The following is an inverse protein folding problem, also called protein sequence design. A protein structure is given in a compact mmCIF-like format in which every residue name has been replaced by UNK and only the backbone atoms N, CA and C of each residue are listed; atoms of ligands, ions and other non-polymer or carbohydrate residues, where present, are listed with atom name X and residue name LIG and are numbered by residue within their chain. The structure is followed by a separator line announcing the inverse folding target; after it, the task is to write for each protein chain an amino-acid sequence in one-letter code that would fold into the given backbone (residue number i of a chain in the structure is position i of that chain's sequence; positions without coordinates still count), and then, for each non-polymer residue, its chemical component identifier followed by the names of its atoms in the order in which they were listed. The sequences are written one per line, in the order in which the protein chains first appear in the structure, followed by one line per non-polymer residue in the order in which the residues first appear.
data_IF_774546905375
#
_entry.id   IF_774546905375
#
_cell.length_a   1.000
_cell.length_b   1.000
_cell.length_c   1.000
_cell.angle_alpha   90.00
_cell.angle_beta   90.00
_cell.angle_gamma   90.00
#
_symmetry.space_group_name_H-M   'P 1'
#
loop_
_entity.id
_entity.type
_entity.pdbx_description
1 polymer ?
#
# COMPACT_ATOMS: atom_id res chain seq x y z
N UNK A 1 11.91 6.92 -23.35
CA UNK A 1 10.95 7.49 -23.46
C UNK A 1 10.59 8.86 -22.25
N UNK A 2 10.63 9.66 -22.87
CA UNK A 2 10.38 10.96 -22.15
C UNK A 2 9.09 11.93 -22.46
N UNK A 3 8.54 11.86 -21.39
CA UNK A 3 7.27 12.85 -21.44
C UNK A 3 6.89 12.96 -20.31
N UNK A 4 7.21 13.92 -19.53
CA UNK A 4 5.48 15.25 -18.79
C UNK A 4 5.13 14.41 -18.26
N UNK A 5 4.73 15.16 -16.94
CA UNK A 5 4.53 16.58 -16.72
C UNK A 5 3.60 16.32 -15.10
N UNK A 6 4.06 16.71 -14.31
CA UNK A 6 3.20 17.26 -13.17
C UNK A 6 3.60 18.07 -11.84
N UNK A 7 3.98 19.51 -12.82
CA UNK A 7 4.20 20.17 -11.42
C UNK A 7 2.78 21.37 -12.22
N UNK A 8 2.70 21.67 -11.04
CA UNK A 8 1.60 22.46 -10.76
C UNK A 8 -0.02 22.01 -10.16
N UNK A 9 0.19 21.79 -8.79
CA UNK A 9 -1.11 22.11 -7.79
C UNK A 9 -0.85 22.10 -6.29
N UNK A 10 0.12 23.31 -6.30
CA UNK A 10 -0.24 23.79 -4.92
C UNK A 10 0.02 25.19 -5.29
N UNK A 11 -0.88 25.80 -5.88
CA UNK A 11 -1.53 27.31 -5.97
C UNK A 11 -2.07 27.87 -4.47
N UNK A 12 -1.30 28.67 -3.84
CA UNK A 12 -1.53 29.56 -2.91
C UNK A 12 -3.06 29.68 -2.58
N UNK A 13 -3.67 28.77 -1.45
CA UNK A 13 -4.52 29.13 -1.27
C UNK A 13 -3.80 29.90 0.19
N UNK A 14 -3.25 31.04 0.02
CA UNK A 14 -3.09 31.67 1.48
C UNK A 14 -4.16 32.58 1.52
N UNK A 15 -5.37 31.91 2.22
CA UNK A 15 -6.61 32.74 2.61
C UNK A 15 -6.30 33.72 3.78
N UNK A 16 -6.25 34.96 3.42
CA UNK A 16 -5.73 35.93 5.07
C UNK A 16 -7.26 35.87 5.24
N UNK A 17 -7.55 34.76 6.25
CA UNK A 17 -8.47 34.79 7.29
C UNK A 17 -8.00 34.85 8.53
N UNK A 18 -7.98 36.38 9.31
CA UNK A 18 -8.01 36.52 10.60
C UNK A 18 -7.60 38.26 10.69
N UNK A 19 -8.29 38.67 9.68
CA UNK A 19 -8.45 40.38 10.04
C UNK A 19 -9.67 40.39 11.16
N UNK A 20 -9.35 40.31 12.24
CA UNK A 20 -10.33 40.49 13.74
C UNK A 20 -10.70 42.34 13.02
N UNK A 21 -11.61 42.29 13.04
CA UNK A 21 -12.36 43.87 13.29
C UNK A 21 -12.19 44.99 13.27
N UNK A 22 -11.68 45.56 12.11
CA UNK A 22 -11.32 46.68 12.57
C UNK A 22 -12.84 47.41 12.72
N UNK A 23 -12.80 47.86 13.98
CA UNK A 23 -14.51 48.83 14.06
C UNK A 23 -13.93 50.28 13.25
N UNK A 24 -14.15 50.01 12.12
CA UNK A 24 -14.56 51.72 11.67
C UNK A 24 -15.86 52.08 12.11
N UNK A 25 -15.90 52.37 13.19
CA UNK A 25 -17.24 53.12 13.86
C UNK A 25 -16.83 54.98 13.04
N UNK A 26 -17.65 54.89 11.79
CA UNK A 26 -17.96 56.33 11.27
C UNK A 26 -18.61 56.96 12.10
N UNK A 27 -17.83 57.66 12.95
CA UNK A 27 -19.04 58.92 13.80
C UNK A 27 -18.64 60.17 12.95
N UNK A 28 -19.77 61.13 12.74
CA UNK A 28 -19.73 62.26 11.77
C UNK A 28 -19.25 62.99 12.45
N UNK A 29 -18.58 64.42 11.46
CA UNK A 29 -18.87 65.58 11.85
C UNK A 29 -18.29 66.53 12.80
N UNK A 30 -16.61 66.20 12.54
CA UNK A 30 -15.59 67.19 13.20
C UNK A 30 -14.81 67.25 12.12
N UNK A 31 -14.34 68.24 11.37
CA UNK A 31 -13.45 67.94 10.30
C UNK A 31 -11.85 68.78 11.21
N UNK A 32 -11.53 67.64 12.15
CA UNK A 32 -10.25 67.20 12.87
C UNK A 32 -9.38 67.31 12.01
N UNK A 33 -8.65 68.45 11.97
CA UNK A 33 -7.23 68.69 11.06
C UNK A 33 -5.93 67.12 11.55
N UNK A 34 -6.25 65.93 11.37
CA UNK A 34 -5.78 65.18 11.68
C UNK A 34 -3.70 65.58 11.50
N UNK A 35 -3.21 65.45 12.39
CA UNK A 35 -2.02 66.26 12.29
C UNK A 35 -0.88 65.29 11.54
N UNK A 36 -0.53 65.81 10.41
CA UNK A 36 0.62 65.14 9.45
C UNK A 36 1.40 64.34 10.44
N UNK A 37 2.12 64.63 11.13
CA UNK A 37 2.95 63.92 12.15
C UNK A 37 2.50 62.50 13.02
N UNK A 38 0.80 62.40 12.94
CA UNK A 38 0.63 61.24 13.47
C UNK A 38 -0.23 60.27 12.70
N UNK A 39 0.07 60.34 11.27
CA UNK A 39 -0.28 59.70 10.31
C UNK A 39 1.55 58.79 9.52
N UNK A 40 2.45 59.84 9.84
CA UNK A 40 4.11 59.93 9.59
C UNK A 40 4.30 58.73 10.63
N UNK A 41 3.76 59.11 12.77
CA UNK A 41 3.53 57.64 13.05
C UNK A 41 3.29 56.21 12.78
N UNK A 42 2.17 56.12 12.50
CA UNK A 42 1.63 55.32 12.41
C UNK A 42 1.77 54.22 10.97
N UNK A 43 2.32 55.51 9.92
CA UNK A 43 3.04 54.79 8.88
C UNK A 43 4.94 54.11 9.04
N UNK A 44 5.15 54.79 9.93
CA UNK A 44 6.63 54.06 10.22
C UNK A 44 6.47 52.53 10.93
N UNK A 45 4.83 53.12 12.07
CA UNK A 45 5.16 51.62 12.57
C UNK A 45 4.63 50.53 11.93
N UNK A 46 4.06 50.95 11.15
CA UNK A 46 2.98 50.24 10.26
C UNK A 46 4.18 49.28 9.24
N UNK A 47 5.16 50.06 8.75
CA UNK A 47 6.41 49.38 7.83
C UNK A 47 7.47 48.72 8.89
N UNK A 48 7.34 49.40 10.37
CA UNK A 48 8.78 48.24 11.05
C UNK A 48 7.98 47.23 10.87
N UNK A 49 6.64 46.75 11.70
CA UNK A 49 5.75 45.87 11.74
C UNK A 49 5.80 44.72 10.41
N UNK A 50 5.94 45.42 9.32
CA UNK A 50 5.91 44.78 8.25
C UNK A 50 7.24 44.00 8.01
N UNK A 51 8.42 44.84 7.79
CA UNK A 51 9.61 44.16 7.70
C UNK A 51 9.56 43.29 9.09
N UNK A 52 9.62 43.19 10.61
CA UNK A 52 9.97 42.04 11.51
C UNK A 52 8.42 41.05 10.79
N UNK A 53 7.81 40.63 10.23
CA UNK A 53 7.13 39.46 9.64
C UNK A 53 7.43 39.28 8.27
N UNK A 54 8.20 40.29 7.44
CA UNK A 54 9.06 39.51 6.56
C UNK A 54 10.35 38.85 6.80
N UNK A 55 11.22 39.00 8.17
CA UNK A 55 12.26 38.52 8.12
C UNK A 55 11.70 37.24 8.93
N UNK A 56 11.39 37.21 10.09
CA UNK A 56 10.62 36.27 10.24
C UNK A 56 10.24 35.19 9.24
N UNK A 57 8.96 35.09 8.48
CA UNK A 57 8.72 34.08 7.32
C UNK A 57 10.02 33.97 6.68
N UNK A 58 10.91 34.79 6.39
CA UNK A 58 12.28 34.29 6.12
C UNK A 58 12.98 33.12 6.44
N UNK A 59 12.74 32.99 7.77
CA UNK A 59 13.63 32.30 8.67
C UNK A 59 12.78 31.30 8.47
N UNK A 60 11.45 31.18 8.69
CA UNK A 60 10.43 29.55 8.99
C UNK A 60 10.36 28.86 7.26
N UNK A 61 10.77 29.50 6.35
CA UNK A 61 11.47 29.31 4.98
C UNK A 61 12.46 28.54 5.44
N UNK A 62 13.56 28.99 5.55
CA UNK A 62 14.56 28.54 5.77
C UNK A 62 14.67 27.34 6.60
N UNK A 63 14.01 27.03 7.92
CA UNK A 63 14.12 26.25 8.80
C UNK A 63 13.04 24.78 8.33
N UNK A 64 12.43 25.09 7.38
CA UNK A 64 11.57 24.64 6.35
C UNK A 64 12.41 23.64 5.58
N UNK A 65 13.14 24.17 4.27
CA UNK A 65 13.94 23.96 4.04
C UNK A 65 15.03 22.99 4.55
N UNK A 66 15.44 23.25 5.36
CA UNK A 66 16.59 22.71 6.01
C UNK A 66 16.05 21.32 5.94
N UNK A 67 14.96 21.16 7.14
CA UNK A 67 14.13 20.13 7.85
C UNK A 67 13.72 19.28 6.08
N UNK A 68 13.44 19.82 5.18
CA UNK A 68 13.01 18.99 4.22
C UNK A 68 14.29 18.09 3.57
N UNK A 69 15.15 18.68 3.40
CA UNK A 69 16.84 18.34 2.99
C UNK A 69 17.55 17.13 3.98
N UNK A 70 17.08 17.33 5.19
CA UNK A 70 17.62 16.32 6.52
C UNK A 70 16.03 14.99 6.16
N UNK A 71 14.93 15.55 6.07
CA UNK A 71 14.56 14.36 5.52
C UNK A 71 14.40 13.49 4.22
N UNK A 72 14.83 14.39 3.31
CA UNK A 72 15.41 13.79 2.01
C UNK A 72 16.56 12.80 1.84
N UNK A 73 17.42 13.17 3.18
CA UNK A 73 18.86 12.53 3.51
C UNK A 73 18.63 11.52 4.11
N UNK A 74 17.87 11.21 4.90
CA UNK A 74 17.53 10.12 5.84
C UNK A 74 16.88 9.13 4.76
N UNK A 75 15.61 9.34 4.09
CA UNK A 75 15.35 8.65 3.31
C UNK A 75 16.01 7.89 2.05
N UNK A 76 16.93 8.55 2.01
CA UNK A 76 18.29 8.16 0.97
C UNK A 76 18.93 7.04 1.61
N UNK A 77 18.83 7.50 2.76
CA UNK A 77 19.73 6.10 3.49
C UNK A 77 19.01 4.88 3.81
N UNK A 78 18.08 4.91 4.14
CA UNK A 78 16.93 4.26 4.50
C UNK A 78 17.22 3.33 2.88
N UNK A 79 16.50 3.71 1.91
CA UNK A 79 16.50 2.89 0.33
C UNK A 79 17.92 2.18 0.55
N UNK A 80 19.13 2.82 0.48
CA UNK A 80 20.65 2.09 0.91
C UNK A 80 20.81 0.91 1.62
N UNK A 81 20.05 1.25 2.81
CA UNK A 81 20.09 0.05 3.45
C UNK A 81 19.06 -0.85 3.99
N UNK A 82 17.74 -0.57 3.11
CA UNK A 82 16.40 -1.46 2.42
C UNK A 82 17.25 -2.55 1.38
N UNK A 83 17.82 -1.73 0.37
CA UNK A 83 18.37 -2.60 -0.59
C UNK A 83 19.57 -3.28 -0.17
N UNK A 84 20.48 -2.92 0.40
CA UNK A 84 21.37 -4.44 1.18
C UNK A 84 20.82 -5.68 2.03
N UNK A 85 19.48 -5.13 2.77
CA UNK A 85 18.43 -6.13 3.25
C UNK A 85 18.45 -7.48 2.25
N UNK A 86 17.68 -6.43 1.31
CA UNK A 86 16.73 -7.50 0.10
C UNK A 86 17.97 -8.64 -0.52
N UNK A 87 19.28 -7.28 -1.01
CA UNK A 87 20.10 -8.27 -1.52
C UNK A 87 20.85 -9.89 -0.40
N UNK A 88 20.83 -9.00 0.64
CA UNK A 88 21.03 -10.12 1.47
C UNK A 88 20.19 -11.69 1.86
N UNK A 89 19.19 -11.11 1.56
CA UNK A 89 17.98 -12.37 1.68
C UNK A 89 17.96 -13.24 0.20
N UNK A 90 18.26 -12.28 -0.91
CA UNK A 90 18.26 -13.27 -1.85
C UNK A 90 19.35 -13.66 -2.38
N UNK A 91 20.66 -13.78 -1.41
CA UNK A 91 21.63 -14.17 -1.39
C UNK A 91 21.33 -15.40 -0.81
N UNK A 92 20.61 -15.63 0.33
CA UNK A 92 20.21 -16.64 1.51
C UNK A 92 19.27 -17.66 0.33
N UNK A 93 18.81 -17.33 -0.24
CA UNK A 93 17.24 -17.66 -0.42
C UNK A 93 18.12 -18.42 -2.09
N UNK A 94 19.22 -17.93 -2.87
CA UNK A 94 19.68 -19.08 -3.66
C UNK A 94 20.21 -19.91 -3.20
N UNK A 95 21.24 -19.49 -1.89
CA UNK A 95 21.79 -20.88 -1.40
C UNK A 95 21.01 -21.69 -0.99
N UNK A 96 19.97 -21.47 -0.43
CA UNK A 96 18.49 -22.28 0.09
C UNK A 96 18.10 -22.97 -1.24
N UNK A 97 17.84 -22.51 -1.74
CA UNK A 97 17.29 -22.86 -3.39
C UNK A 97 18.41 -24.18 -3.94
N UNK A 98 19.50 -23.96 -4.03
CA UNK A 98 20.80 -24.37 -3.96
C UNK A 98 20.90 -26.08 -3.62
N UNK A 99 20.59 -25.86 -2.28
CA UNK A 99 20.71 -27.22 -1.33
C UNK A 99 19.62 -27.51 -1.22
N UNK A 100 18.10 -27.30 -1.73
CA UNK A 100 16.95 -28.09 -1.60
C UNK A 100 16.96 -28.68 -3.16
N UNK A 101 17.46 -28.55 -4.75
CA UNK A 101 17.62 -28.81 -6.03
C UNK A 101 18.54 -30.12 -5.85
N UNK A 102 19.72 -30.17 -4.76
CA UNK A 102 20.48 -31.50 -4.68
C UNK A 102 19.89 -32.01 -3.48
N UNK A 103 18.95 -31.94 -3.13
CA UNK A 103 18.58 -32.95 -1.58
C UNK A 103 17.60 -33.58 -2.91
N UNK A 104 16.84 -33.06 -3.47
CA UNK A 104 15.60 -33.52 -3.97
C UNK A 104 16.56 -34.40 -5.28
N UNK A 105 17.62 -33.93 -5.94
CA UNK A 105 18.24 -34.89 -6.86
C UNK A 105 18.78 -36.32 -5.90
N UNK A 106 19.39 -36.30 -4.72
CA UNK A 106 19.98 -37.63 -4.26
C UNK A 106 18.58 -38.12 -3.97
N UNK A 107 17.01 -37.20 -3.10
CA UNK A 107 15.94 -38.55 -3.02
C UNK A 107 15.98 -39.59 -4.54
N UNK A 108 15.84 -38.92 -5.43
CA UNK A 108 15.81 -39.42 -6.64
C UNK A 108 16.77 -40.60 -6.78
N UNK A 109 17.91 -40.58 -6.96
CA UNK A 109 18.81 -41.59 -6.82
C UNK A 109 18.62 -42.55 -5.86
N UNK A 110 18.31 -41.83 -4.44
CA UNK A 110 17.94 -43.14 -3.62
C UNK A 110 16.90 -43.92 -3.60
N UNK A 111 15.47 -43.31 -4.38
CA UNK A 111 14.66 -44.00 -4.53
C UNK A 111 14.13 -44.74 -5.67
N UNK A 112 15.57 -44.39 -7.29
CA UNK A 112 15.80 -45.49 -7.99
C UNK A 112 16.72 -46.62 -7.99
N UNK A 113 17.26 -46.58 -6.69
CA UNK A 113 17.99 -47.84 -5.99
C UNK A 113 17.36 -48.58 -5.55
N UNK A 114 15.88 -48.08 -4.38
CA UNK A 114 15.24 -48.62 -3.64
C UNK A 114 14.58 -49.98 -5.10
N UNK A 115 14.04 -49.28 -5.67
CA UNK A 115 13.01 -50.16 -6.90
C UNK A 115 13.65 -51.34 -7.59
N UNK A 116 14.93 -50.86 -7.57
CA UNK A 116 15.42 -52.10 -7.90
C UNK A 116 15.86 -53.42 -7.23
N UNK A 117 15.74 -53.71 -5.95
CA UNK A 117 15.62 -54.64 -5.27
C UNK A 117 14.24 -55.14 -4.25
N UNK A 118 13.64 -54.02 -4.73
CA UNK A 118 12.08 -55.08 -4.74
C UNK A 118 10.86 -54.78 -5.79
N UNK A 119 10.82 -55.92 -6.05
CA UNK A 119 9.73 -56.23 -7.31
C UNK A 119 9.30 -57.10 -6.39
N UNK A 120 8.16 -56.80 -5.14
CA UNK A 120 7.04 -57.47 -5.04
C UNK A 120 6.20 -56.67 -5.03
N UNK A 121 4.80 -57.15 -5.44
CA UNK A 121 3.02 -56.80 -4.87
C UNK A 121 2.83 -56.20 -4.44
N UNK A 122 2.16 -55.12 -4.80
CA UNK A 122 0.39 -55.17 -4.41
C UNK A 122 -0.19 -53.98 -4.58
N UNK A 123 -1.19 -54.51 -5.54
CA UNK A 123 -2.32 -53.47 -6.08
C UNK A 123 -3.33 -53.10 -4.79
N UNK A 124 -4.01 -52.16 -4.12
CA UNK A 124 -5.04 -51.64 -4.32
C UNK A 124 -5.55 -50.39 -4.31
N UNK A 125 -6.25 -50.19 -5.38
CA UNK A 125 -6.90 -48.99 -5.66
C UNK A 125 -8.18 -48.74 -4.65
N UNK A 126 -7.88 -47.89 -3.94
CA UNK A 126 -8.76 -47.14 -3.12
C UNK A 126 -9.94 -46.00 -3.79
N UNK A 127 -10.71 -46.53 -4.11
CA UNK A 127 -11.61 -45.38 -4.36
C UNK A 127 -11.97 -44.62 -3.02
N UNK A 128 -11.87 -43.42 -3.45
CA UNK A 128 -12.35 -42.08 -2.64
C UNK A 128 -13.87 -41.83 -2.40
N UNK A 129 -14.21 -41.61 -0.94
CA UNK A 129 -15.52 -41.48 -0.75
C UNK A 129 -15.90 -40.19 -1.43
N UNK A 130 -17.13 -40.37 -1.90
CA UNK A 130 -17.82 -38.45 -2.25
C UNK A 130 -18.51 -37.98 -0.59
N UNK A 131 -18.19 -36.92 -0.81
CA UNK A 131 -18.18 -35.95 0.55
C UNK A 131 -20.01 -35.29 0.41
N UNK A 132 -21.26 -36.19 0.97
CA UNK A 132 -21.99 -35.27 1.45
C UNK A 132 -22.13 -33.75 1.24
N UNK A 133 -23.12 -33.37 0.55
CA UNK A 133 -23.41 -32.14 0.10
C UNK A 133 -24.04 -31.40 1.53
N UNK A 134 -23.12 -30.19 2.38
CA UNK A 134 -23.80 -29.69 2.78
C UNK A 134 -24.36 -28.22 1.71
N UNK A 135 -25.30 -27.59 2.05
CA UNK A 135 -25.74 -26.79 1.35
C UNK A 135 -24.27 -25.13 1.85
N UNK A 136 -23.78 -25.67 0.85
CA UNK A 136 -22.53 -23.94 1.44
C UNK A 136 -23.23 -22.42 0.45
N UNK A 137 -23.63 -21.70 1.47
CA UNK A 137 -23.50 -20.39 0.52
C UNK A 137 -22.02 -19.92 0.52
N UNK A 138 -21.83 -19.22 -0.52
CA UNK A 138 -21.05 -18.33 -1.46
C UNK A 138 -21.18 -17.23 -2.00
N UNK A 139 -20.03 -16.83 -1.74
CA UNK A 139 -19.84 -15.24 -2.17
C UNK A 139 -19.56 -14.65 -3.57
N UNK A 140 -19.80 -14.35 -4.35
CA UNK A 140 -18.90 -14.01 -5.80
C UNK A 140 -18.29 -13.12 -6.21
N UNK A 141 -17.04 -12.90 -6.28
CA UNK A 141 -15.93 -12.04 -6.29
C UNK A 141 -15.83 -11.68 -7.94
N UNK A 142 -15.02 -10.74 -8.20
CA UNK A 142 -14.44 -10.31 -9.44
C UNK A 142 -13.25 -10.14 -9.04
N UNK A 143 -11.93 -10.80 -9.69
CA UNK A 143 -10.29 -11.15 -8.95
C UNK A 143 -10.09 -9.90 -9.76
N UNK A 144 -9.15 -8.88 -8.84
CA UNK A 144 -8.26 -7.68 -9.49
C UNK A 144 -7.24 -8.11 -9.98
N UNK A 145 -6.28 -6.70 -10.42
CA UNK A 145 -5.28 -7.23 -11.39
C UNK A 145 -4.01 -7.90 -10.44
N UNK A 146 -3.68 -8.55 -10.63
CA UNK A 146 -2.10 -9.11 -10.39
C UNK A 146 -2.18 -10.28 -9.22
N UNK A 147 -3.47 -10.64 -8.68
CA UNK A 147 -4.11 -11.42 -7.80
C UNK A 147 -3.54 -12.84 -7.88
N UNK A 148 -3.15 -13.51 -7.46
CA UNK A 148 -3.20 -14.77 -7.73
C UNK A 148 -3.62 -15.57 -6.17
N UNK A 149 -4.32 -16.99 -6.59
CA UNK A 149 -5.58 -17.68 -5.66
C UNK A 149 -5.08 -17.60 -4.48
N UNK A 150 -3.93 -17.89 -3.88
CA UNK A 150 -2.83 -18.05 -2.84
C UNK A 150 -3.45 -16.77 -2.23
N UNK A 151 -3.40 -15.80 -2.62
CA UNK A 151 -3.62 -13.91 -2.28
C UNK A 151 -4.86 -14.21 -1.45
N UNK A 152 -6.02 -14.47 -2.65
CA UNK A 152 -6.97 -14.70 -2.30
C UNK A 152 -7.56 -15.41 -1.01
N UNK A 153 -7.39 -16.77 -0.86
CA UNK A 153 -6.88 -17.55 -0.14
C UNK A 153 -6.78 -16.89 1.50
N UNK A 154 -5.25 -15.90 1.55
CA UNK A 154 -4.72 -15.52 2.33
C UNK A 154 -6.33 -14.45 3.04
N UNK A 155 -6.55 -13.32 1.70
CA UNK A 155 -7.52 -12.60 1.72
C UNK A 155 -8.68 -12.90 2.79
N UNK A 156 -8.98 -13.93 2.26
CA UNK A 156 -10.54 -14.03 2.53
C UNK A 156 -10.68 -15.53 3.92
N UNK A 157 -10.01 -15.91 3.87
CA UNK A 157 -9.26 -17.39 5.16
C UNK A 157 -8.11 -16.98 6.12
N UNK A 158 -7.75 -15.95 6.06
CA UNK A 158 -6.32 -15.85 6.55
C UNK A 158 -5.24 -16.31 6.41
N UNK A 159 -5.59 -17.74 5.49
CA UNK A 159 -4.23 -18.78 4.77
C UNK A 159 -4.00 -19.20 3.61
N UNK A 160 -3.51 -18.77 2.91
CA UNK A 160 -2.94 -19.20 1.96
C UNK A 160 -2.43 -20.60 1.23
N UNK A 161 -3.11 -21.77 2.22
CA UNK A 161 -3.00 -22.93 2.28
C UNK A 161 -4.96 -23.27 1.80
N UNK A 162 -5.69 -22.65 2.50
CA UNK A 162 -7.00 -22.65 2.09
C UNK A 162 -7.24 -22.12 0.73
N UNK A 163 -6.62 -22.22 -0.63
CA UNK A 163 -6.44 -21.92 -1.74
C UNK A 163 -7.12 -23.41 -2.37
N UNK A 164 -7.32 -24.33 -2.06
CA UNK A 164 -8.19 -25.51 -2.08
C UNK A 164 -9.40 -25.61 -2.18
N UNK A 165 -10.50 -25.02 -1.38
CA UNK A 165 -11.71 -24.34 -0.74
C UNK A 165 -11.97 -23.41 -2.33
N UNK A 166 -11.48 -22.36 -1.95
CA UNK A 166 -11.33 -21.71 -3.72
C UNK A 166 -11.49 -22.40 -4.74
N UNK A 167 -10.69 -23.73 -5.46
CA UNK A 167 -10.35 -24.22 -6.37
C UNK A 167 -11.70 -25.28 -6.35
N UNK A 168 -11.85 -25.58 -5.50
CA UNK A 168 -12.72 -26.85 -5.28
C UNK A 168 -14.06 -26.27 -6.19
N UNK A 169 -14.00 -25.07 -5.59
CA UNK A 169 -15.38 -24.23 -5.74
C UNK A 169 -15.69 -23.70 -7.20
N UNK A 170 -14.78 -23.34 -7.86
CA UNK A 170 -14.90 -23.25 -9.25
C UNK A 170 -13.70 -23.68 -10.31
N UNK A 171 -14.14 -25.25 -9.97
CA UNK A 171 -13.29 -26.48 -10.81
C UNK A 171 -13.72 -26.08 -12.80
N UNK A 172 -14.96 -25.61 -12.54
CA UNK A 172 -15.53 -25.65 -13.91
C UNK A 172 -14.75 -24.42 -14.56
N UNK A 173 -14.44 -23.42 -13.96
CA UNK A 173 -13.93 -22.10 -14.71
C UNK A 173 -12.13 -22.22 -14.65
N UNK A 174 -11.83 -22.95 -13.09
CA UNK A 174 -9.70 -22.73 -13.29
C UNK A 174 -9.75 -23.95 -13.36
N UNK A 175 -8.37 -24.11 -14.77
CA UNK A 175 -7.50 -25.33 -14.89
C UNK A 175 -6.48 -25.84 -13.90
N UNK A 176 -6.23 -27.05 -14.37
CA UNK A 176 -5.47 -27.63 -13.09
C UNK A 176 -4.07 -27.09 -12.89
N UNK A 177 -3.88 -26.18 -13.75
CA UNK A 177 -2.51 -25.08 -13.39
C UNK A 177 -2.80 -23.43 -12.55
N UNK A 178 -3.97 -23.66 -11.86
CA UNK A 178 -4.78 -22.49 -11.19
C UNK A 178 -4.33 -21.10 -11.32
N UNK A 179 -4.02 -21.33 -12.61
CA UNK A 179 -4.44 -19.74 -13.20
C UNK A 179 -5.52 -19.11 -13.25
N UNK A 180 -5.16 -17.63 -12.64
CA UNK A 180 -6.57 -16.94 -12.71
C UNK A 180 -6.48 -15.56 -13.28
N UNK A 181 -7.53 -15.12 -13.52
CA UNK A 181 -6.92 -13.47 -15.19
C UNK A 181 -8.36 -12.61 -14.18
N UNK A 182 -7.14 -11.40 -14.44
CA UNK A 182 -7.91 -10.24 -14.02
C UNK A 182 -9.41 -10.27 -14.62
N UNK A 183 -10.98 -9.54 -13.67
CA UNK A 183 -11.50 -9.54 -14.34
C UNK A 183 -12.74 -11.06 -14.22
N UNK A 184 -12.22 -12.07 -13.96
CA UNK A 184 -12.83 -13.14 -13.32
C UNK A 184 -13.48 -13.55 -12.49
N UNK A 185 -14.99 -13.64 -12.62
CA UNK A 185 -15.64 -14.30 -11.57
C UNK A 185 -15.58 -15.23 -10.90
N UNK A 186 -15.59 -15.43 -9.21
CA UNK A 186 -14.93 -16.48 -8.83
C UNK A 186 -15.83 -16.61 -7.36
N UNK A 187 -16.63 -18.04 -7.11
CA UNK A 187 -17.28 -18.17 -5.66
C UNK A 187 -16.11 -18.50 -5.04
N UNK A 188 -16.62 -17.77 -3.96
CA UNK A 188 -15.86 -17.95 -2.20
C UNK A 188 -16.64 -18.72 -1.25
N UNK A 189 -16.43 -19.68 -1.01
CA UNK A 189 -17.19 -20.80 0.14
C UNK A 189 -17.06 -19.88 1.48
N UNK A 190 -18.46 -19.75 1.61
CA UNK A 190 -18.38 -19.33 3.44
C UNK A 190 -18.26 -20.85 3.89
N UNK A 191 -17.06 -20.68 5.23
CA UNK A 191 -16.74 -21.67 5.89
C UNK A 191 -16.71 -21.25 7.31
N UNK A 192 -16.20 -22.27 8.24
CA UNK A 192 -15.57 -21.91 9.82
C UNK A 192 -14.53 -20.63 9.63
N UNK A 193 -13.65 -20.52 8.64
CA UNK A 193 -12.30 -19.82 8.30
C UNK A 193 -12.42 -18.82 7.36
N UNK A 194 -13.61 -18.63 6.94
CA UNK A 194 -14.18 -17.59 6.58
C UNK A 194 -14.17 -16.02 7.48
N UNK A 195 -13.46 -15.38 6.58
CA UNK A 195 -13.36 -13.71 7.81
C UNK A 195 -13.93 -12.45 6.69
N UNK A 196 -14.98 -12.55 6.89
CA UNK A 196 -15.77 -11.20 6.75
C UNK A 196 -14.98 -9.51 6.62
N UNK A 197 -14.46 -9.51 5.34
CA UNK A 197 -13.51 -8.05 5.67
C UNK A 197 -14.81 -7.35 5.52
N UNK A 198 -14.49 -6.03 6.23
CA UNK A 198 -16.03 -4.47 6.31
C UNK A 198 -15.16 -4.01 4.93
N UNK A 199 -16.49 -4.15 4.08
CA UNK A 199 -16.57 -3.36 2.49
C UNK A 199 -15.61 -2.39 2.55
N UNK A 200 -15.00 -2.45 1.38
CA UNK A 200 -13.77 -1.47 1.45
C UNK A 200 -14.52 -0.66 0.48
N UNK A 201 -16.01 -0.13 0.44
CA UNK A 201 -16.37 0.53 -0.12
C UNK A 201 -15.36 1.51 -1.03
N UNK A 202 -15.44 1.12 -2.96
CA UNK A 202 -14.48 2.18 -3.34
C UNK A 202 -15.89 2.96 -4.01
N UNK A 203 -16.02 3.93 -2.92
CA UNK A 203 -16.36 5.49 -3.66
C UNK A 203 -15.50 6.17 -3.44
N UNK A 204 -14.82 6.05 -5.25
CA UNK A 204 -14.46 6.97 -6.04
C UNK A 204 -15.29 8.18 -5.96
#
# INVERSE_FOLDING_TARGET
MKTYLFICIFSVNFCLADTKDINLSSNTNSKTMISHDRVKSELTTVLKNIKKYKEKNKKEIQDLELKFALMQKKFKQYRIKKNREIKSINKRLALTKKKLTRNQEKLKLSEQKICKDTKIDLIKKVERPQIKNKNIEWIEIVVEDNINIYDLALKYYGDAHQYQKIYLANQNLIDNNFKIYNGMSLKIPITDSFQEQPMFLNQN
#
